data_IF_948999500501
#
_entry.id   IF_948999500501
#
_cell.length_a   1.000
_cell.length_b   1.000
_cell.length_c   1.000
_cell.angle_alpha   90.00
_cell.angle_beta   90.00
_cell.angle_gamma   90.00
#
_symmetry.space_group_name_H-M   'P 1'
#
loop_
_entity.id
_entity.type
_entity.pdbx_description
1 polymer ?
#
# COMPACT_ATOMS: atom_id res chain seq x y z
N UNK A 1 -2.66 -1.99 -11.28
CA UNK A 1 -1.96 -1.43 -10.58
C UNK A 1 -2.25 0.00 -9.53
N UNK A 2 -1.69 0.20 -8.62
CA UNK A 2 -1.46 1.32 -7.44
C UNK A 2 -0.49 1.33 -6.63
N UNK A 3 -0.18 2.61 -6.85
CA UNK A 3 0.62 3.05 -5.86
C UNK A 3 0.17 3.21 -4.00
N UNK A 4 0.69 2.70 -3.40
CA UNK A 4 0.05 2.74 -1.69
C UNK A 4 1.38 3.77 -1.00
N UNK A 5 0.83 4.78 -0.34
CA UNK A 5 1.72 5.52 0.45
C UNK A 5 1.02 5.81 1.65
N UNK A 6 2.05 5.51 2.84
CA UNK A 6 1.52 5.35 4.38
C UNK A 6 2.09 6.89 4.56
N UNK A 7 1.55 7.86 4.93
CA UNK A 7 2.13 9.04 5.41
C UNK A 7 2.18 8.58 6.95
N UNK A 8 3.13 10.00 7.51
CA UNK A 8 2.89 10.09 8.87
C UNK A 8 2.13 11.65 9.40
N UNK A 9 0.78 10.69 10.65
CA UNK A 9 -0.40 11.54 10.68
C UNK A 9 0.07 12.88 11.18
N UNK A 10 1.12 13.26 11.44
CA UNK A 10 1.56 14.81 12.11
C UNK A 10 1.75 15.70 11.03
N UNK A 11 1.99 14.79 9.60
CA UNK A 11 1.83 16.30 8.75
C UNK A 11 0.33 16.49 8.01
N UNK A 12 0.51 17.27 7.68
CA UNK A 12 -0.70 18.15 6.95
C UNK A 12 -0.37 17.58 5.32
N UNK A 13 -1.66 17.22 5.05
CA UNK A 13 -2.61 16.20 3.57
C UNK A 13 -1.57 16.69 2.02
N UNK A 14 -1.48 18.03 2.36
CA UNK A 14 -0.28 18.77 1.27
C UNK A 14 1.34 18.15 1.36
N UNK A 15 1.67 17.88 2.66
CA UNK A 15 2.67 17.57 3.17
C UNK A 15 2.65 16.32 3.11
N UNK A 16 1.84 15.36 3.07
CA UNK A 16 1.66 14.21 3.06
C UNK A 16 1.94 13.61 1.65
N UNK A 17 1.39 14.27 0.76
CA UNK A 17 1.66 14.22 -1.15
C UNK A 17 2.97 14.33 -1.44
N UNK A 18 3.77 15.63 -0.58
CA UNK A 18 5.36 15.52 -0.90
C UNK A 18 5.99 14.72 -0.60
N UNK A 19 5.84 13.83 0.74
CA UNK A 19 6.30 12.76 1.35
C UNK A 19 6.13 11.40 0.41
N UNK A 20 5.05 11.16 -0.25
CA UNK A 20 4.53 10.35 -1.08
C UNK A 20 5.85 10.62 -2.24
N UNK A 21 5.70 11.45 -3.19
CA UNK A 21 6.77 11.78 -4.15
C UNK A 21 8.14 11.66 -3.61
N UNK A 22 8.95 12.31 -2.46
CA UNK A 22 10.28 11.71 -1.91
C UNK A 22 10.13 9.95 -2.08
N UNK A 23 9.09 9.51 -1.00
CA UNK A 23 9.23 8.32 -1.06
C UNK A 23 9.41 7.19 -2.89
N UNK A 24 8.70 7.98 -3.59
CA UNK A 24 8.69 7.19 -5.39
C UNK A 24 9.95 7.85 -5.76
N UNK A 25 10.24 8.87 -5.09
CA UNK A 25 11.59 9.08 -5.98
C UNK A 25 12.82 8.14 -5.41
N UNK A 26 12.57 8.02 -4.76
CA UNK A 26 13.81 6.61 -3.54
C UNK A 26 13.56 5.45 -4.15
N UNK A 27 12.26 5.06 -4.41
CA UNK A 27 11.87 4.36 -5.05
C UNK A 27 13.07 3.41 -6.58
N UNK A 28 12.68 4.80 -7.21
CA UNK A 28 13.29 4.68 -8.61
C UNK A 28 14.63 4.69 -8.65
N UNK A 29 15.47 5.38 -7.53
CA UNK A 29 16.85 4.88 -7.30
C UNK A 29 17.40 3.55 -6.85
N UNK A 30 16.65 3.02 -6.14
CA UNK A 30 16.62 1.85 -5.24
C UNK A 30 16.21 1.15 -5.75
N UNK A 31 15.45 0.47 -7.31
CA UNK A 31 15.08 -0.05 -8.32
C UNK A 31 15.23 0.24 -9.63
N UNK A 32 15.49 1.30 -9.92
CA UNK A 32 16.44 1.67 -11.23
C UNK A 32 17.66 1.11 -11.85
N UNK A 33 18.21 0.25 -11.29
CA UNK A 33 19.50 -0.10 -11.57
C UNK A 33 19.68 -1.44 -12.39
N UNK A 34 18.31 -2.26 -11.55
CA UNK A 34 18.60 -3.98 -11.56
C UNK A 34 17.41 -4.01 -12.50
N UNK A 35 17.65 -4.73 -13.69
CA UNK A 35 16.43 -5.29 -14.42
C UNK A 35 16.16 -6.48 -13.63
N UNK A 36 15.15 -6.42 -12.79
CA UNK A 36 14.41 -7.37 -11.83
C UNK A 36 13.20 -6.77 -11.76
N UNK A 37 12.01 -7.95 -11.38
CA UNK A 37 10.90 -8.29 -10.93
C UNK A 37 10.04 -6.54 -10.46
N UNK A 38 10.82 -6.15 -9.48
CA UNK A 38 10.50 -4.94 -8.75
C UNK A 38 10.73 -4.11 -10.09
N UNK A 39 11.79 -3.75 -10.30
CA UNK A 39 11.53 -2.45 -11.66
C UNK A 39 10.68 -2.46 -12.51
N UNK A 40 10.68 -3.92 -12.98
CA UNK A 40 9.41 -4.22 -14.14
C UNK A 40 8.38 -3.18 -13.69
N UNK A 41 7.90 -3.81 -12.25
CA UNK A 41 6.44 -3.62 -11.55
C UNK A 41 6.50 -1.82 -11.52
N UNK A 42 7.38 -1.45 -11.27
CA UNK A 42 7.56 0.26 -10.75
C UNK A 42 7.59 0.84 -12.08
N UNK A 43 8.23 0.67 -13.13
CA UNK A 43 8.03 1.05 -14.24
C UNK A 43 6.75 1.02 -14.85
N UNK A 44 5.95 -0.39 -15.13
CA UNK A 44 4.73 -0.83 -15.96
C UNK A 44 3.90 0.54 -15.03
N UNK A 45 3.83 0.73 -13.75
CA UNK A 45 3.46 1.84 -13.23
C UNK A 45 2.84 2.97 -13.52
N UNK A 46 4.89 2.91 -13.44
CA UNK A 46 4.15 4.44 -13.79
C UNK A 46 4.56 5.05 -15.28
N UNK A 47 4.63 4.20 -16.07
CA UNK A 47 4.28 3.94 -17.67
C UNK A 47 2.53 4.09 -17.92
N UNK A 48 1.88 2.81 -17.27
CA UNK A 48 0.79 2.72 -17.88
C UNK A 48 -0.65 3.15 -16.72
N UNK A 49 -0.27 2.85 -15.35
CA UNK A 49 -1.17 3.11 -14.07
C UNK A 49 -1.72 4.50 -13.49
N UNK A 50 -0.23 4.76 -13.08
CA UNK A 50 -0.52 6.28 -11.89
C UNK A 50 -1.32 6.45 -11.32
N UNK A 51 -2.07 5.18 -10.39
CA UNK A 51 -3.03 5.66 -9.59
C UNK A 51 -2.17 5.54 -8.51
N UNK A 52 -2.22 6.77 -7.38
CA UNK A 52 -1.98 7.06 -5.97
C UNK A 52 -2.79 6.64 -5.03
N UNK A 53 -2.62 6.48 -3.77
CA UNK A 53 -3.40 6.49 -2.64
C UNK A 53 -2.67 6.93 -1.59
N UNK A 54 -3.05 7.80 -0.62
CA UNK A 54 -2.63 8.02 0.46
C UNK A 54 -2.98 7.48 1.67
N UNK A 55 -2.88 6.95 2.17
CA UNK A 55 -3.30 6.65 3.89
C UNK A 55 -2.68 7.26 4.68
N UNK A 56 -3.05 7.54 5.79
CA UNK A 56 -2.76 7.48 7.21
C UNK A 56 -1.85 6.25 7.25
N UNK A 57 -0.44 6.33 7.69
CA UNK A 57 0.25 5.22 8.58
C UNK A 57 0.51 5.30 9.81
N UNK A 58 0.16 6.37 10.48
CA UNK A 58 0.22 6.06 11.91
C UNK A 58 1.47 7.38 12.31
N UNK A 59 2.23 7.11 13.22
CA UNK A 59 3.48 7.71 13.80
C UNK A 59 4.65 7.60 12.78
N UNK A 60 6.21 7.79 13.25
CA UNK A 60 6.78 7.20 12.92
C UNK A 60 7.16 6.17 13.34
N UNK A 61 6.60 4.93 14.46
CA UNK A 61 7.14 3.81 14.69
C UNK A 61 5.83 3.06 14.23
N UNK A 62 4.86 3.43 13.75
CA UNK A 62 3.26 2.10 13.04
C UNK A 62 4.15 2.39 11.63
N UNK A 63 5.17 3.75 11.08
CA UNK A 63 5.79 3.28 9.77
C UNK A 63 6.87 2.50 9.69
N UNK A 64 7.35 2.16 11.22
CA UNK A 64 8.73 1.52 11.27
C UNK A 64 8.10 0.44 10.75
N UNK A 65 6.82 -0.01 11.73
CA UNK A 65 6.46 -1.45 11.84
C UNK A 65 6.04 -1.77 10.22
N UNK A 66 5.26 -0.70 9.40
CA UNK A 66 5.12 -0.79 7.93
C UNK A 66 5.95 -1.27 7.34
N UNK A 67 6.82 -0.48 7.45
CA UNK A 67 8.13 -0.94 6.26
C UNK A 67 8.74 -2.50 6.69
N UNK A 68 8.83 -2.68 7.54
CA UNK A 68 9.34 -3.94 8.36
C UNK A 68 8.28 -4.98 7.79
N UNK A 69 7.40 -4.98 7.64
CA UNK A 69 6.10 -5.90 7.47
C UNK A 69 6.30 -5.87 5.69
N UNK A 70 6.78 -4.51 4.70
CA UNK A 70 6.75 -4.77 3.29
C UNK A 70 8.28 -5.45 2.95
N UNK A 71 9.26 -5.24 3.95
CA UNK A 71 10.62 -5.65 3.81
C UNK A 71 10.19 -7.34 3.58
N UNK A 72 9.40 -8.14 4.71
CA UNK A 72 9.35 -9.51 4.82
C UNK A 72 8.12 -9.60 3.52
N UNK A 73 6.90 -9.08 3.43
CA UNK A 73 6.09 -9.85 2.15
C UNK A 73 6.41 -9.16 1.12
N UNK A 74 6.95 -8.10 0.71
CA UNK A 74 7.59 -7.46 -0.67
C UNK A 74 8.35 -7.93 -1.32
N UNK A 75 9.16 -8.35 -0.24
CA UNK A 75 10.76 -9.41 -0.53
C UNK A 75 10.42 -10.95 -0.87
N UNK A 76 9.50 -11.41 -0.34
CA UNK A 76 9.19 -11.89 -1.08
C UNK A 76 7.79 -12.49 -2.27
N UNK A 77 7.02 -11.09 -2.28
CA UNK A 77 6.34 -11.23 -3.40
C UNK A 77 6.77 -10.50 -4.80
N UNK A 78 8.17 -10.15 -4.29
CA UNK A 78 9.02 -9.03 -5.03
C UNK A 78 8.51 -8.15 -5.76
N UNK A 79 7.42 -7.26 -4.69
CA UNK A 79 6.86 -5.95 -5.04
C UNK A 79 7.80 -4.85 -4.84
N UNK A 80 7.64 -3.49 -5.83
CA UNK A 80 8.44 -2.46 -4.90
C UNK A 80 8.22 -2.08 -4.17
N UNK A 81 8.61 -1.89 -3.04
CA UNK A 81 8.60 -0.99 -1.43
C UNK A 81 9.64 0.45 -1.66
N UNK A 82 9.05 1.00 -0.33
CA UNK A 82 10.28 1.85 -0.29
C UNK A 82 9.83 2.87 0.98
N UNK A 83 10.79 3.58 1.84
CA UNK A 83 10.14 4.38 2.95
C UNK A 83 10.98 5.78 2.29
N UNK A 84 10.49 6.80 3.13
CA UNK A 84 11.35 8.35 2.74
C UNK A 84 11.47 8.85 4.38
N UNK A 85 12.38 9.39 4.90
CA UNK A 85 12.70 9.94 6.67
C UNK A 85 13.67 11.51 6.16
N UNK A 86 13.03 12.40 6.38
CA UNK A 86 13.24 13.67 6.67
C UNK A 86 15.15 13.43 7.08
N UNK A 87 15.68 14.81 6.90
CA UNK A 87 17.01 14.97 7.47
C UNK A 87 16.88 15.38 8.48
N UNK A 88 18.25 15.68 9.39
CA UNK A 88 18.04 15.64 10.93
C UNK A 88 17.73 16.84 11.22
N UNK A 89 17.86 18.02 10.39
CA UNK A 89 17.56 19.47 10.61
C UNK A 89 16.09 19.45 9.96
N UNK A 90 15.08 18.94 9.71
CA UNK A 90 14.22 19.34 8.71
C UNK A 90 12.88 18.59 10.19
N UNK A 91 13.42 17.75 10.43
CA UNK A 91 12.29 16.85 11.25
C UNK A 91 12.97 15.23 11.80
N UNK A 92 14.68 15.97 12.52
CA UNK A 92 15.12 14.52 13.44
C UNK A 92 15.07 13.39 12.67
N UNK A 93 15.45 12.97 11.60
CA UNK A 93 15.92 11.72 10.35
C UNK A 93 14.00 11.08 10.87
N UNK A 94 13.22 11.77 11.07
CA UNK A 94 11.87 11.36 11.34
C UNK A 94 11.27 10.43 10.08
N UNK A 95 11.14 9.26 10.31
CA UNK A 95 10.38 8.41 9.02
C UNK A 95 8.95 9.26 8.72
N UNK A 96 8.43 9.75 7.34
CA UNK A 96 7.40 10.10 7.36
C UNK A 96 6.76 9.38 6.17
N UNK A 97 7.25 8.84 5.01
CA UNK A 97 6.62 7.76 4.14
C UNK A 97 6.66 6.30 4.04
N UNK A 98 5.96 5.63 4.33
CA UNK A 98 6.12 4.54 3.65
C UNK A 98 5.22 3.63 2.35
N UNK A 99 5.97 3.37 1.25
CA UNK A 99 5.41 2.81 0.07
C UNK A 99 5.38 1.49 -0.79
N UNK A 100 4.15 0.96 -1.14
CA UNK A 100 4.42 -0.20 -2.04
C UNK A 100 3.32 -0.32 -3.40
N UNK A 101 4.02 -0.39 -4.40
CA UNK A 101 3.28 -1.13 -5.83
C UNK A 101 2.42 -2.06 -5.82
N UNK A 102 1.75 -2.61 -5.82
CA UNK A 102 1.10 -3.48 -6.06
C UNK A 102 -0.11 -3.74 -7.23
N UNK A 103 -0.43 -4.99 -7.64
CA UNK A 103 -1.04 -5.59 -8.70
C UNK A 103 -2.63 -5.28 -8.45
N UNK A 104 -3.09 -5.44 -9.59
CA UNK A 104 -4.79 -5.25 -8.92
C UNK A 104 -5.76 -6.35 -8.39
N UNK A 105 -4.93 -7.44 -8.40
CA UNK A 105 -5.67 -8.75 -7.48
C UNK A 105 -5.18 -8.09 -5.78
N UNK A 106 -4.60 -6.94 -4.84
CA UNK A 106 -4.47 -6.85 -3.88
C UNK A 106 -5.43 -6.23 -3.53
N UNK A 107 -5.94 -4.91 -4.33
CA UNK A 107 -7.46 -4.30 -3.82
C UNK A 107 -8.11 -4.57 -4.36
N UNK A 108 -8.31 -5.47 -5.18
CA UNK A 108 -9.83 -6.11 -5.99
C UNK A 108 -10.05 -7.04 -4.50
N UNK A 109 -9.36 -7.70 -4.20
CA UNK A 109 -9.64 -8.59 -3.22
C UNK A 109 -10.18 -8.15 -1.87
N UNK A 110 -9.74 -6.92 -1.46
CA UNK A 110 -10.24 -6.17 -0.26
C UNK A 110 -12.07 -5.62 -0.92
N UNK A 111 -11.74 -4.83 -2.06
CA UNK A 111 -12.92 -4.15 -2.53
C UNK A 111 -14.57 -5.46 -2.31
N UNK A 112 -13.99 -6.62 -3.07
CA UNK A 112 -14.77 -7.69 -2.76
C UNK A 112 -15.13 -7.85 -1.34
N UNK A 113 -14.56 -8.30 -0.26
CA UNK A 113 -14.19 -8.77 0.92
C UNK A 113 -14.94 -8.22 1.49
N UNK A 114 -15.03 -6.11 1.29
CA UNK A 114 -15.94 -5.54 2.25
C UNK A 114 -17.47 -5.86 1.81
N UNK A 115 -17.79 -5.66 0.17
CA UNK A 115 -18.72 -6.03 -0.64
C UNK A 115 -20.12 -6.91 0.43
N UNK A 116 -18.97 -7.83 0.32
CA UNK A 116 -19.60 -9.46 1.28
C UNK A 116 -20.02 -9.24 2.58
N UNK A 117 -19.43 -8.61 3.55
CA UNK A 117 -19.52 -8.63 4.96
C UNK A 117 -20.24 -7.30 4.89
N UNK A 118 -20.65 -6.01 4.42
CA UNK A 118 -21.92 -5.34 4.20
C UNK A 118 -23.04 -6.05 3.74
N UNK A 119 -23.09 -7.05 2.74
CA UNK A 119 -24.49 -7.54 2.66
C UNK A 119 -24.49 -8.37 3.35
N UNK A 120 -23.94 -9.17 4.17
CA UNK A 120 -24.41 -10.34 5.62
C UNK A 120 -24.68 -9.40 6.69
N UNK A 121 -24.04 -8.24 6.81
CA UNK A 121 -24.52 -7.62 8.12
C UNK A 121 -25.74 -6.89 7.78
N UNK A 122 -26.22 -6.68 6.49
CA UNK A 122 -27.77 -5.85 5.71
C UNK A 122 -28.78 -6.98 5.69
N UNK A 123 -28.65 -7.91 5.30
CA UNK A 123 -29.68 -9.41 4.85
C UNK A 123 -29.26 -10.80 5.63
N UNK A 124 -30.09 -10.98 7.04
CA UNK A 124 -29.99 -11.96 7.92
C UNK A 124 -30.62 -12.94 7.28
N UNK A 125 -31.56 -12.42 6.06
CA UNK A 125 -32.66 -13.78 5.67
C UNK A 125 -32.23 -14.94 5.05
N UNK A 126 -32.49 -16.63 5.54
CA UNK A 126 -32.00 -17.52 5.17
C UNK A 126 -32.13 -17.95 3.19
N UNK A 127 -32.97 -17.02 2.75
CA UNK A 127 -33.46 -17.11 1.19
C UNK A 127 -32.38 -16.87 0.91
N UNK A 128 -30.52 -17.07 0.63
CA UNK A 128 -29.93 -17.33 -1.05
C UNK A 128 -29.18 -15.58 -0.57
N UNK A 129 -28.26 -15.85 0.17
CA UNK A 129 -26.82 -14.97 -0.55
C UNK A 129 -26.39 -14.82 -1.79
N UNK A 130 -26.49 -14.42 -2.42
CA UNK A 130 -25.94 -14.22 -3.87
C UNK A 130 -24.60 -14.03 -3.29
N UNK A 131 -23.52 -15.33 -3.06
CA UNK A 131 -22.19 -15.17 -3.19
C UNK A 131 -21.73 -14.69 -4.50
N UNK A 132 -21.10 -13.24 -4.40
CA UNK A 132 -20.10 -13.24 -5.49
C UNK A 132 -18.72 -13.75 -5.18
N UNK A 133 -18.41 -14.73 -6.37
CA UNK A 133 -17.00 -15.59 -5.82
C UNK A 133 -16.06 -14.40 -6.18
N UNK A 134 -15.11 -14.68 -5.51
CA UNK A 134 -14.11 -13.99 -5.56
C UNK A 134 -13.27 -14.39 -6.57
N UNK A 135 -12.82 -13.69 -7.93
CA UNK A 135 -12.05 -14.41 -9.05
C UNK A 135 -10.27 -13.96 -8.56
N UNK A 136 -10.01 -13.15 -7.24
CA UNK A 136 -8.74 -13.24 -6.71
C UNK A 136 -8.20 -14.32 -5.83
N UNK A 137 -7.71 -15.42 -6.28
CA UNK A 137 -7.00 -16.08 -5.17
C UNK A 137 -5.97 -16.18 -4.71
N UNK A 138 -5.73 -15.36 -3.67
CA UNK A 138 -4.66 -14.55 -3.22
C UNK A 138 -3.73 -15.63 -2.21
N UNK A 139 -2.42 -15.66 -2.43
CA UNK A 139 -1.66 -16.69 -1.35
C UNK A 139 -2.24 -15.53 0.22
N UNK A 140 -1.20 -16.10 0.98
CA UNK A 140 -1.43 -16.20 2.41
C UNK A 140 -0.80 -14.73 3.00
N UNK A 141 0.37 -14.58 1.96
CA UNK A 141 1.33 -13.70 1.84
C UNK A 141 1.10 -12.24 1.24
N UNK A 142 -0.10 -12.58 0.24
CA UNK A 142 -0.75 -11.50 -0.54
C UNK A 142 -1.82 -10.88 0.11
N UNK A 143 -2.42 -12.08 0.99
CA UNK A 143 -3.87 -11.81 2.02
C UNK A 143 -3.19 -10.56 3.05
N UNK A 144 -1.80 -11.27 3.61
CA UNK A 144 -1.41 -10.21 4.65
C UNK A 144 -1.64 -8.47 4.03
N UNK A 145 0.00 -8.73 2.97
CA UNK A 145 -0.01 -7.53 2.30
C UNK A 145 -1.64 -6.51 2.09
N UNK A 146 -2.65 -7.53 1.48
CA UNK A 146 -3.82 -7.06 1.25
C UNK A 146 -4.35 -6.04 2.76
N UNK A 147 -4.56 -6.64 3.59
CA UNK A 147 -4.95 -6.58 4.88
C UNK A 147 -4.76 -5.42 5.50
N UNK A 148 -2.93 -5.31 5.54
CA UNK A 148 -2.74 -4.04 5.41
C UNK A 148 -2.46 -2.89 5.22
N UNK A 149 -2.96 -2.65 3.69
CA UNK A 149 -3.31 -1.58 3.11
C UNK A 149 -5.25 -1.84 3.34
N UNK A 150 -6.00 -2.16 3.46
CA UNK A 150 -7.14 -1.85 3.95
C UNK A 150 -7.55 -1.57 5.43
N UNK A 151 -6.48 -1.94 6.55
CA UNK A 151 -6.56 -1.55 7.61
C UNK A 151 -6.07 0.17 7.86
N UNK A 152 -5.51 0.75 7.06
CA UNK A 152 -5.11 2.16 7.09
C UNK A 152 -6.05 3.13 6.35
N UNK A 153 -6.85 3.92 7.09
CA UNK A 153 -7.72 5.03 6.70
C UNK A 153 -7.06 6.03 5.59
N UNK A 154 -7.56 6.51 4.94
CA UNK A 154 -7.28 7.44 3.99
C UNK A 154 -6.35 8.89 4.60
N UNK A 155 -5.29 9.27 4.06
CA UNK A 155 -4.85 11.19 4.55
C UNK A 155 -6.11 11.64 4.59
N UNK A 156 -5.75 12.32 5.96
CA UNK A 156 -7.05 13.58 6.11
C UNK A 156 -5.92 14.49 6.33
#
# INVERSE_FOLDING_TARGET
MRAYFFGNFYLSSIQQGIQALHCVSDMFVQYGHESNHERTLLYDWAANHKVVVLLNGGNAESLRETYLSFRNLCGELRYPYGTFSEDAESLDSARTCVGVIVPEGIYKYNEIEREQRQSRSMNPSPLGNVFVSNPWQLNATEKALAGIIDAAPLAR
#
